data_IF_153715228458
#
_entry.id   IF_153715228458
#
_cell.length_a   1.000
_cell.length_b   1.000
_cell.length_c   1.000
_cell.angle_alpha   90.00
_cell.angle_beta   90.00
_cell.angle_gamma   90.00
#
_symmetry.space_group_name_H-M   'P 1'
#
loop_
_entity.id
_entity.type
_entity.pdbx_description
1 polymer ?
#
# COMPACT_ATOMS: atom_id res chain seq x y z
N UNK A 1 -39.94 -1.93 -9.00
CA UNK A 1 -39.10 -2.17 -8.03
C UNK A 1 -37.89 -3.01 -8.28
N UNK A 2 -36.41 -2.70 -8.88
CA UNK A 2 -35.55 -3.37 -9.26
C UNK A 2 -35.21 -3.98 -7.91
N UNK A 3 -34.97 -5.63 -8.36
CA UNK A 3 -34.33 -6.49 -7.55
C UNK A 3 -32.72 -6.45 -6.85
N UNK A 4 -32.64 -5.85 -5.85
CA UNK A 4 -31.15 -5.83 -5.78
C UNK A 4 -30.67 -6.47 -5.70
N UNK A 5 -29.88 -6.83 -6.88
CA UNK A 5 -28.53 -8.06 -6.86
C UNK A 5 -27.35 -8.26 -6.02
N UNK A 6 -27.97 -8.86 -4.40
CA UNK A 6 -27.11 -9.05 -3.22
C UNK A 6 -25.82 -9.68 -3.56
N UNK A 7 -25.46 -10.23 -4.94
CA UNK A 7 -24.26 -11.04 -5.32
C UNK A 7 -23.60 -10.66 -6.32
N UNK A 8 -23.52 -8.79 -6.45
CA UNK A 8 -22.50 -8.01 -7.11
C UNK A 8 -21.21 -8.05 -5.75
N UNK A 9 -19.99 -8.04 -6.04
CA UNK A 9 -19.05 -7.43 -4.99
C UNK A 9 -18.86 -6.17 -4.66
N UNK A 10 -18.91 -5.60 -3.70
CA UNK A 10 -19.56 -4.00 -3.23
C UNK A 10 -18.05 -3.42 -3.97
N UNK A 11 -17.96 -2.10 -4.45
CA UNK A 11 -16.95 -1.42 -5.43
C UNK A 11 -16.13 -1.03 -3.99
N UNK A 12 -15.88 -0.93 -3.04
CA UNK A 12 -15.49 -1.19 -1.43
C UNK A 12 -14.72 -2.49 -1.02
N UNK A 13 -15.31 -3.29 -1.59
CA UNK A 13 -15.10 -4.91 -1.10
C UNK A 13 -14.39 -4.69 -1.92
N UNK A 14 -14.06 -4.61 -3.38
CA UNK A 14 -13.23 -5.09 -4.66
C UNK A 14 -12.08 -3.96 -4.58
N UNK A 15 -12.01 -2.85 -3.89
CA UNK A 15 -11.11 -2.10 -3.74
C UNK A 15 -10.30 -2.75 -2.42
N UNK A 16 -10.98 -2.89 -1.33
CA UNK A 16 -10.47 -3.49 -0.13
C UNK A 16 -9.54 -4.80 -0.40
N UNK A 17 -10.41 -5.75 -1.40
CA UNK A 17 -9.66 -7.31 -2.27
C UNK A 17 -8.33 -6.82 -2.86
N UNK A 18 -8.75 -6.23 -3.38
CA UNK A 18 -6.98 -5.38 -4.43
C UNK A 18 -6.07 -4.47 -4.06
N UNK A 19 -6.32 -3.87 -2.73
CA UNK A 19 -5.09 -2.97 -2.06
C UNK A 19 -5.15 -3.85 -0.77
N UNK A 20 -5.63 -4.58 -0.28
CA UNK A 20 -5.10 -5.58 0.34
C UNK A 20 -4.05 -6.34 -0.17
N UNK A 21 -2.89 -5.92 0.24
CA UNK A 21 -1.46 -6.92 -0.19
C UNK A 21 -2.04 -8.23 1.14
N UNK A 22 -2.76 -9.27 0.36
CA UNK A 22 -2.78 -10.05 0.95
C UNK A 22 -1.89 -10.78 1.11
N UNK A 23 -0.80 -10.84 2.42
CA UNK A 23 -0.22 -11.90 2.19
C UNK A 23 -0.41 -12.98 2.91
N UNK A 24 0.61 -13.85 2.64
CA UNK A 24 0.55 -15.10 2.99
C UNK A 24 0.28 -15.25 4.57
N UNK A 25 0.45 -14.20 5.17
CA UNK A 25 0.82 -13.92 6.46
C UNK A 25 -0.07 -12.98 7.29
N UNK A 26 -1.26 -12.04 6.54
CA UNK A 26 -2.11 -11.29 6.89
C UNK A 26 -2.07 -10.05 6.22
N UNK A 27 -3.04 -9.00 7.09
CA UNK A 27 -2.93 -7.68 6.70
C UNK A 27 -1.68 -6.53 7.39
N UNK A 28 -0.83 -6.67 6.41
CA UNK A 28 0.15 -5.63 6.79
C UNK A 28 0.31 -4.00 6.07
N UNK A 29 0.70 -3.20 6.78
CA UNK A 29 0.77 -1.80 6.49
C UNK A 29 1.86 -1.38 5.67
N UNK A 30 1.81 -1.37 4.42
CA UNK A 30 3.42 -0.95 3.73
C UNK A 30 3.22 0.23 2.91
N UNK A 31 3.74 1.37 3.50
CA UNK A 31 4.22 2.48 3.33
C UNK A 31 5.21 2.75 1.95
N UNK A 32 5.45 1.42 1.31
CA UNK A 32 7.18 1.68 0.33
C UNK A 32 7.87 1.80 1.23
N UNK A 33 8.99 1.28 0.33
CA UNK A 33 10.47 1.21 0.82
C UNK A 33 11.26 1.61 -0.61
N UNK A 34 11.55 2.41 -1.00
CA UNK A 34 12.92 2.83 -2.01
C UNK A 34 14.35 3.35 -1.08
N UNK A 35 15.24 2.22 -1.57
CA UNK A 35 16.60 2.41 -0.68
C UNK A 35 17.98 3.02 -1.99
N UNK A 36 18.68 3.37 -1.02
CA UNK A 36 19.24 4.68 -2.02
C UNK A 36 20.32 3.76 -3.19
N UNK A 37 20.64 2.95 -2.51
CA UNK A 37 21.78 1.96 -3.84
C UNK A 37 21.39 0.43 -3.95
N UNK A 38 19.98 1.01 -4.44
CA UNK A 38 19.10 -0.50 -5.01
C UNK A 38 19.01 0.47 -6.91
N UNK A 39 19.15 -0.77 -7.96
CA UNK A 39 19.02 -0.30 -8.70
C UNK A 39 17.86 -0.71 -9.53
N UNK A 40 16.84 -1.32 -8.94
CA UNK A 40 15.78 -1.98 -9.40
C UNK A 40 14.36 -1.84 -8.36
N UNK A 41 13.04 -1.19 -8.78
CA UNK A 41 12.02 -0.60 -7.82
C UNK A 41 11.13 -1.25 -8.53
N UNK A 42 10.64 -1.79 -7.50
CA UNK A 42 8.71 -2.82 -8.01
C UNK A 42 8.12 -1.48 -7.79
N UNK A 43 7.28 -0.51 -8.90
CA UNK A 43 6.14 0.48 -8.70
C UNK A 43 5.11 -0.01 -8.73
N UNK A 44 4.96 -1.13 -9.30
CA UNK A 44 3.49 -1.99 -9.43
C UNK A 44 3.32 -3.14 -9.27
N UNK A 45 2.45 -3.85 -7.98
CA UNK A 45 2.56 -5.47 -7.73
C UNK A 45 1.08 -5.89 -8.02
N UNK A 46 0.93 -7.04 -8.23
CA UNK A 46 -0.45 -7.31 -8.20
C UNK A 46 -1.14 -8.17 -6.76
N UNK A 47 -1.54 -7.17 -5.86
CA UNK A 47 -1.61 -7.91 -4.26
C UNK A 47 -2.72 -9.37 -4.29
N UNK A 48 -2.87 -9.68 -5.23
CA UNK A 48 -3.67 -11.28 -5.42
C UNK A 48 -2.47 -12.21 -4.75
N UNK A 49 -0.92 -11.54 -5.08
CA UNK A 49 -0.31 -12.90 -5.67
C UNK A 49 0.66 -12.42 -4.11
N UNK A 50 -0.19 -13.33 -2.83
CA UNK A 50 0.67 -12.68 -1.77
C UNK A 50 1.76 -13.43 -1.53
N UNK A 51 2.18 -14.48 -1.73
CA UNK A 51 3.58 -15.13 -2.04
C UNK A 51 4.51 -14.31 -2.07
N UNK A 52 4.61 -14.29 -3.28
CA UNK A 52 5.46 -13.14 -3.94
C UNK A 52 5.45 -11.69 -3.66
N UNK A 53 4.46 -11.27 -2.80
CA UNK A 53 4.19 -9.81 -2.71
C UNK A 53 5.17 -9.97 -1.05
N UNK A 54 5.27 -11.15 -0.20
CA UNK A 54 6.12 -11.33 0.96
C UNK A 54 7.42 -11.45 0.63
N UNK A 55 7.81 -11.93 -0.26
CA UNK A 55 8.77 -12.19 -0.77
C UNK A 55 9.80 -10.38 -1.39
N UNK A 56 9.06 -9.96 -1.87
CA UNK A 56 9.15 -8.24 -2.33
C UNK A 56 9.61 -7.51 -0.98
N UNK A 57 8.71 -7.57 -0.08
CA UNK A 57 8.70 -7.05 1.22
C UNK A 57 9.79 -7.51 1.89
N UNK A 58 10.50 -8.61 2.37
CA UNK A 58 11.71 -9.32 2.81
C UNK A 58 12.72 -8.92 2.05
N UNK A 59 12.70 -8.45 0.65
CA UNK A 59 13.95 -8.45 0.07
C UNK A 59 14.55 -6.82 0.34
N UNK A 60 13.36 -5.97 0.41
CA UNK A 60 13.18 -4.52 0.18
C UNK A 60 13.11 -4.15 1.96
N UNK A 61 13.38 -5.16 2.82
CA UNK A 61 13.71 -4.66 4.18
C UNK A 61 14.92 -5.32 4.42
N UNK A 62 15.36 -6.01 3.94
CA UNK A 62 16.93 -6.90 4.45
C UNK A 62 17.76 -5.71 4.86
N UNK A 63 18.27 -5.79 6.04
CA UNK A 63 19.04 -4.21 5.77
C UNK A 63 20.79 -4.56 5.22
N UNK A 64 21.55 -5.84 5.02
CA UNK A 64 22.50 -5.92 4.47
C UNK A 64 22.43 -5.99 3.26
N UNK A 65 21.50 -6.57 2.44
CA UNK A 65 21.62 -6.70 1.01
C UNK A 65 20.26 -6.19 0.92
N UNK A 66 20.38 -4.72 -0.03
CA UNK A 66 19.22 -3.82 -0.41
C UNK A 66 19.18 -4.80 -2.24
N UNK A 67 18.52 -5.66 -2.45
CA UNK A 67 18.42 -6.11 -4.11
C UNK A 67 17.42 -5.34 -4.57
N UNK A 68 16.44 -4.94 -4.37
CA UNK A 68 14.86 -3.91 -4.65
C UNK A 68 14.48 -3.40 -3.93
N UNK A 69 13.79 -2.10 -3.81
CA UNK A 69 13.27 -1.15 -3.95
C UNK A 69 11.80 -1.55 -4.29
N UNK A 70 10.50 -0.83 -3.26
CA UNK A 70 9.16 -1.25 -3.32
C UNK A 70 8.79 0.41 -3.43
N UNK A 71 8.06 0.61 -4.28
CA UNK A 71 7.32 2.14 -4.41
C UNK A 71 6.02 1.72 -4.12
N UNK A 72 5.39 0.58 -4.44
CA UNK A 72 4.06 -0.03 -3.75
C UNK A 72 3.67 0.48 -2.30
N UNK A 73 2.47 0.78 -2.55
CA UNK A 73 1.60 1.21 -1.12
C UNK A 73 0.64 0.29 -0.50
N UNK A 74 0.20 -0.30 0.62
CA UNK A 74 -0.54 -1.08 0.73
C UNK A 74 -1.08 -0.32 2.28
N UNK A 75 -2.30 0.71 2.56
CA UNK A 75 -2.80 0.83 3.39
C UNK A 75 -4.04 0.17 4.16
N UNK A 76 -3.89 -1.17 5.52
CA UNK A 76 -4.54 -1.87 5.43
C UNK A 76 -5.74 -1.03 6.82
N UNK A 77 -5.16 0.23 7.71
CA UNK A 77 -5.74 0.54 8.82
C UNK A 77 -6.02 1.95 8.59
N UNK A 78 -6.28 2.49 9.58
CA UNK A 78 -6.77 3.83 9.74
C UNK A 78 -5.30 4.93 10.17
N UNK A 79 -4.15 4.16 11.08
CA UNK A 79 -3.11 4.74 11.23
C UNK A 79 -1.85 5.10 10.01
N UNK A 80 -2.08 4.04 8.86
CA UNK A 80 -1.37 3.67 7.82
C UNK A 80 -2.09 4.78 6.64
N UNK A 81 -3.27 5.07 6.51
CA UNK A 81 -3.97 6.10 5.67
C UNK A 81 -5.40 5.27 5.02
N UNK A 82 -5.73 4.06 5.33
CA UNK A 82 -7.21 4.05 5.28
C UNK A 82 -8.35 4.95 4.93
N UNK A 83 -9.14 5.29 4.11
CA UNK A 83 -10.06 6.51 4.66
C UNK A 83 -9.11 7.62 4.13
N UNK A 84 -8.03 8.33 4.45
CA UNK A 84 -7.56 9.09 4.21
C UNK A 84 -7.89 9.93 2.89
N UNK A 85 -7.46 11.03 2.80
CA UNK A 85 -7.03 11.72 1.19
C UNK A 85 -5.52 12.54 0.71
N UNK A 86 -5.68 12.24 -0.32
CA UNK A 86 -4.18 13.03 -0.73
C UNK A 86 -4.46 13.96 -1.92
N UNK A 87 -3.78 14.77 -1.55
CA UNK A 87 -3.55 16.59 -2.36
C UNK A 87 -3.34 16.00 -4.10
N UNK A 88 -4.15 16.51 -4.74
CA UNK A 88 -3.48 16.62 -6.07
C UNK A 88 -2.97 17.96 -6.76
N UNK A 89 -1.49 17.76 -6.81
CA UNK A 89 -1.20 19.40 -7.23
C UNK A 89 -1.23 19.55 -8.47
N UNK A 90 -1.48 18.65 -9.44
CA UNK A 90 -2.08 18.75 -10.99
C UNK A 90 -2.80 19.47 -11.00
N UNK A 91 -4.15 19.66 -10.50
CA UNK A 91 -5.47 20.01 -10.57
C UNK A 91 -5.20 21.80 -10.27
N UNK A 92 -4.23 22.31 -9.59
CA UNK A 92 -4.10 23.70 -9.96
C UNK A 92 -5.10 24.46 -9.12
N UNK A 93 -5.45 23.25 -8.16
CA UNK A 93 -6.21 23.94 -7.15
C UNK A 93 -6.35 23.12 -5.89
N UNK A 94 -5.39 21.96 -6.24
CA UNK A 94 -5.04 21.33 -4.49
C UNK A 94 -6.42 20.45 -4.20
N UNK A 95 -7.14 20.19 -5.57
CA UNK A 95 -8.31 19.05 -5.23
C UNK A 95 -7.70 17.80 -4.54
N UNK A 96 -8.49 17.03 -4.20
CA UNK A 96 -8.70 15.96 -3.89
C UNK A 96 -7.80 15.02 -5.35
N UNK A 97 -6.96 13.36 -4.78
CA UNK A 97 -6.90 13.08 -6.07
C UNK A 97 -8.27 11.88 -6.58
N UNK A 98 -9.74 11.92 -5.49
CA UNK A 98 -10.73 10.83 -5.75
C UNK A 98 -11.36 11.41 -7.23
N UNK A 99 -11.65 12.81 -7.46
CA UNK A 99 -12.47 13.03 -9.02
C UNK A 99 -11.53 12.25 -10.25
N UNK A 100 -10.53 12.14 -10.01
CA UNK A 100 -9.42 11.76 -11.23
C UNK A 100 -9.33 10.30 -11.60
N UNK A 101 -9.39 9.73 -10.05
CA UNK A 101 -8.93 8.45 -10.20
C UNK A 101 -10.15 7.79 -10.11
N UNK A 102 -10.99 8.01 -9.56
CA UNK A 102 -12.41 7.14 -9.00
C UNK A 102 -13.81 7.77 -9.67
N UNK A 103 -13.41 9.33 -10.24
CA UNK A 103 -14.22 9.53 -10.43
C UNK A 103 -15.63 10.15 -9.25
N UNK A 104 -17.01 10.30 -9.56
CA UNK A 104 -18.37 10.79 -8.91
C UNK A 104 -18.17 9.00 -8.11
N UNK A 105 -18.24 9.00 -6.49
CA UNK A 105 -18.32 7.45 -6.15
C UNK A 105 -19.98 7.30 -5.44
N UNK A 106 -20.96 6.43 -5.65
CA UNK A 106 -22.24 6.23 -5.24
C UNK A 106 -22.42 6.02 -3.97
N UNK A 107 -23.40 6.67 -3.02
CA UNK A 107 -23.48 6.37 -1.59
C UNK A 107 -23.58 4.72 -1.67
N UNK A 108 -23.36 3.87 -2.11
CA UNK A 108 -23.61 2.50 -1.73
C UNK A 108 -22.59 2.12 -1.33
N UNK A 109 -21.21 3.09 -1.90
CA UNK A 109 -20.14 2.48 -1.22
C UNK A 109 -19.75 2.95 0.38
N UNK A 110 -20.62 3.72 0.56
CA UNK A 110 -21.16 3.98 2.07
C UNK A 110 -21.26 3.03 2.81
N UNK A 111 -21.98 1.94 2.29
CA UNK A 111 -22.47 0.90 3.09
C UNK A 111 -21.56 -0.26 3.19
N UNK A 112 -21.49 -0.90 4.69
CA UNK A 112 -20.75 -2.10 4.81
C UNK A 112 -21.80 -3.05 5.47
N UNK A 113 -22.34 -3.91 4.41
CA UNK A 113 -23.53 -4.70 4.63
C UNK A 113 -22.83 -5.75 5.24
N UNK A 114 -23.06 -6.55 6.78
CA UNK A 114 -22.67 -8.06 7.52
C UNK A 114 -23.93 -8.67 7.43
N UNK A 115 -23.75 -9.94 7.38
CA UNK A 115 -24.53 -11.05 7.72
C UNK A 115 -23.33 -11.90 8.47
N UNK A 116 -24.05 -11.74 9.87
CA UNK A 116 -23.11 -12.29 10.98
C UNK A 116 -23.48 -13.90 10.88
N UNK A 117 -24.32 -14.45 10.34
CA UNK A 117 -24.56 -15.78 10.06
C UNK A 117 -22.83 -16.47 8.85
N UNK A 118 -22.97 -15.42 8.19
CA UNK A 118 -21.25 -16.22 7.08
C UNK A 118 -20.20 -15.57 7.63
N UNK A 119 -19.74 -14.89 8.80
CA UNK A 119 -18.73 -14.51 8.57
C UNK A 119 -18.13 -15.21 10.13
N UNK A 120 -16.64 -14.80 10.14
CA UNK A 120 -16.31 -15.31 11.45
C UNK A 120 -16.18 -13.93 12.43
N UNK A 121 -16.01 -13.83 13.30
CA UNK A 121 -15.74 -13.07 14.88
C UNK A 121 -14.76 -12.03 13.85
N UNK A 122 -13.58 -12.37 14.41
CA UNK A 122 -12.25 -12.08 13.57
C UNK A 122 -12.25 -11.26 12.08
N UNK A 123 -13.28 -11.56 11.40
CA UNK A 123 -13.73 -10.60 9.77
C UNK A 123 -14.61 -9.86 10.44
N UNK A 124 -15.54 -9.66 11.17
CA UNK A 124 -16.44 -8.72 12.09
C UNK A 124 -15.73 -7.72 12.43
N UNK A 125 -14.16 -8.28 13.51
CA UNK A 125 -13.83 -7.26 13.82
C UNK A 125 -12.85 -6.07 12.83
N UNK A 126 -12.94 -7.06 12.06
CA UNK A 126 -12.14 -6.13 10.64
C UNK A 126 -13.44 -5.22 9.67
N UNK A 127 -14.11 -5.76 9.96
CA UNK A 127 -14.88 -5.13 9.24
C UNK A 127 -15.87 -3.82 9.66
N UNK A 128 -15.93 -4.17 10.86
CA UNK A 128 -15.83 -2.83 11.70
C UNK A 128 -15.19 -1.79 11.62
N UNK A 129 -13.21 -2.31 11.59
CA UNK A 129 -12.59 -1.48 12.06
C UNK A 129 -12.41 -0.57 10.30
N UNK A 130 -12.25 -1.50 9.32
CA UNK A 130 -12.81 -0.35 8.06
C UNK A 130 -13.59 0.36 7.88
N UNK A 131 -15.24 -0.15 8.09
CA UNK A 131 -16.07 0.62 7.95
C UNK A 131 -15.96 2.07 9.24
N UNK A 132 -15.00 1.55 10.00
CA UNK A 132 -14.61 3.23 10.86
C UNK A 132 -13.68 3.75 10.17
N UNK A 133 -12.83 3.27 9.78
CA UNK A 133 -12.07 3.90 8.58
C UNK A 133 -12.70 4.74 8.07
N UNK A 134 -13.04 4.16 7.24
CA UNK A 134 -13.80 5.00 6.08
C UNK A 134 -15.06 5.67 5.91
N UNK A 135 -15.33 5.73 7.35
CA UNK A 135 -16.71 6.14 7.59
C UNK A 135 -17.87 6.02 6.80
N UNK A 136 -17.96 4.71 6.58
CA UNK A 136 -19.00 3.59 6.31
C UNK A 136 -20.19 2.99 7.24
N UNK A 137 -21.10 3.43 6.98
CA UNK A 137 -22.19 2.46 7.66
C UNK A 137 -22.10 1.61 7.58
N UNK A 138 -21.94 0.74 8.93
CA UNK A 138 -21.71 -0.36 8.82
C UNK A 138 -23.12 -1.05 9.65
N UNK A 139 -24.06 -1.94 8.56
CA UNK A 139 -25.20 -2.56 8.71
C UNK A 139 -24.83 -4.15 8.99
N UNK A 140 -25.99 -4.46 10.84
CA UNK A 140 -25.19 -6.73 10.54
C UNK A 140 -26.81 -6.73 10.95
N UNK A 141 -26.75 -7.85 10.32
CA UNK A 141 -27.94 -8.81 9.99
C UNK A 141 -27.54 -9.91 10.88
N UNK A 142 -28.46 -9.79 12.15
CA UNK A 142 -28.11 -11.24 13.24
C UNK A 142 -29.45 -12.42 12.61
N UNK A 143 -28.99 -13.40 13.19
CA UNK A 143 -30.31 -14.19 13.42
C UNK A 143 -31.21 -13.53 13.37
N UNK A 144 -31.61 -12.85 14.73
CA UNK A 144 -32.75 -12.79 15.56
C UNK A 144 -33.93 -11.69 14.44
N UNK A 145 -33.39 -11.06 13.59
CA UNK A 145 -33.80 -10.10 12.64
C UNK A 145 -35.03 -10.95 11.83
N UNK A 146 -35.87 -10.33 11.75
CA UNK A 146 -37.02 -10.79 10.90
C UNK A 146 -37.03 -9.56 9.68
N UNK A 147 -37.40 -10.51 8.28
CA UNK A 147 -37.53 -9.43 7.13
C UNK A 147 -37.86 -8.57 7.01
N UNK A 148 -38.81 -7.66 7.94
CA UNK A 148 -39.20 -6.64 8.37
C UNK A 148 -38.23 -5.77 9.27
N UNK A 149 -37.40 -6.02 9.94
CA UNK A 149 -36.80 -5.42 11.20
C UNK A 149 -35.34 -5.37 9.95
N UNK A 150 -35.23 -6.24 9.35
CA UNK A 150 -33.86 -6.10 8.22
C UNK A 150 -34.05 -5.23 6.92
N UNK A 151 -35.33 -5.08 6.84
CA UNK A 151 -35.13 -4.12 5.59
C UNK A 151 -35.37 -2.92 6.49
N UNK A 152 -36.13 -2.28 7.39
CA UNK A 152 -36.04 -0.96 8.49
C UNK A 152 -34.76 -0.72 8.46
N UNK A 153 -33.33 -1.66 9.03
CA UNK A 153 -32.14 -1.12 9.22
C UNK A 153 -31.55 -1.41 8.29
N UNK A 154 -31.66 -1.98 7.28
CA UNK A 154 -30.60 -1.37 5.81
C UNK A 154 -31.34 0.09 4.92
N UNK A 155 -32.70 0.34 5.52
CA UNK A 155 -33.08 1.55 4.90
C UNK A 155 -32.96 2.29 5.54
N UNK A 156 -32.21 2.64 6.88
CA UNK A 156 -31.70 3.51 7.67
C UNK A 156 -30.22 3.94 7.97
N UNK A 157 -29.47 3.02 7.54
CA UNK A 157 -28.33 2.70 6.60
C UNK A 157 -27.92 3.39 5.24
N UNK A 158 -28.64 3.18 4.59
CA UNK A 158 -29.19 3.88 3.27
C UNK A 158 -28.76 5.33 3.28
N UNK A 159 -29.85 5.42 4.04
CA UNK A 159 -30.04 7.68 4.57
C UNK A 159 -29.21 8.29 5.03
N UNK A 160 -28.63 7.25 5.96
CA UNK A 160 -27.39 7.26 6.35
C UNK A 160 -26.03 7.84 5.40
N UNK A 161 -25.31 6.51 4.90
CA UNK A 161 -24.82 6.70 3.76
C UNK A 161 -24.77 7.30 2.64
N UNK A 162 -25.98 7.97 2.17
CA UNK A 162 -26.56 8.85 1.26
C UNK A 162 -25.60 10.23 1.96
N UNK A 163 -26.32 10.71 3.18
CA UNK A 163 -25.57 11.45 3.94
C UNK A 163 -23.97 11.86 4.00
N UNK A 164 -23.52 10.39 4.67
CA UNK A 164 -21.61 10.61 4.63
C UNK A 164 -21.26 11.00 3.22
N UNK A 165 -21.58 10.13 2.31
CA UNK A 165 -21.48 10.94 0.52
C UNK A 165 -21.48 11.72 0.55
N UNK A 166 -22.73 12.60 0.58
CA UNK A 166 -22.96 14.07 0.08
C UNK A 166 -21.75 14.58 0.96
N UNK A 167 -21.72 14.77 2.63
CA UNK A 167 -21.24 15.22 3.22
C UNK A 167 -19.19 14.97 2.96
N UNK A 168 -18.77 13.65 2.18
CA UNK A 168 -17.51 13.54 2.05
C UNK A 168 -17.57 14.26 -0.11
N UNK A 169 -18.43 14.68 -0.37
CA UNK A 169 -18.56 15.13 -1.75
C UNK A 169 -18.46 14.12 -2.70
N UNK A 170 -19.00 13.18 -2.55
CA UNK A 170 -18.71 11.93 -3.57
C UNK A 170 -17.64 11.33 -3.93
N UNK A 171 -16.55 11.54 -3.06
CA UNK A 171 -15.24 11.13 -2.86
C UNK A 171 -15.44 9.43 -2.11
N UNK A 172 -13.93 8.65 -2.91
CA UNK A 172 -14.37 7.19 -2.09
C UNK A 172 -14.24 6.88 -0.58
N UNK A 173 -15.08 6.22 -0.20
CA UNK A 173 -14.68 6.21 1.14
C UNK A 173 -13.23 5.53 1.72
N UNK A 174 -12.72 4.73 1.00
CA UNK A 174 -11.06 4.35 1.20
C UNK A 174 -10.18 5.60 1.19
N UNK A 175 -10.93 6.44 0.13
CA UNK A 175 -8.96 7.35 0.66
C UNK A 175 -8.50 7.00 -0.73
N UNK A 176 -7.88 8.56 -1.27
CA UNK A 176 -7.03 8.13 -1.93
C UNK A 176 -5.69 9.17 -1.38
N UNK A 177 -5.02 9.00 -0.58
CA UNK A 177 -3.81 8.81 0.11
C UNK A 177 -2.53 7.92 -0.03
N UNK A 178 -2.72 7.06 -0.21
CA UNK A 178 -2.10 5.75 -1.04
C UNK A 178 -1.42 5.85 -2.55
N UNK A 179 -2.52 6.93 -3.43
CA UNK A 179 -1.88 6.96 -4.46
C UNK A 179 -0.77 8.08 -4.37
N UNK A 180 -0.95 9.46 -3.46
CA UNK A 180 0.03 10.44 -3.16
C UNK A 180 1.13 10.17 -3.06
N UNK A 181 1.04 8.73 -1.72
CA UNK A 181 2.39 8.33 -1.32
C UNK A 181 2.75 7.06 -2.55
N UNK A 182 2.32 6.58 -3.20
CA UNK A 182 2.98 5.89 -3.88
C UNK A 182 3.43 6.86 -5.16
N UNK A 183 2.97 8.05 -5.37
CA UNK A 183 4.01 8.90 -6.56
C UNK A 183 4.98 9.56 -6.21
N UNK A 184 5.06 9.85 -4.59
CA UNK A 184 6.27 10.05 -3.73
C UNK A 184 7.40 9.16 -4.15
N UNK A 185 6.55 7.90 -4.19
CA UNK A 185 8.05 6.65 -4.12
C UNK A 185 8.36 6.69 -5.52
N UNK A 186 7.27 6.64 -6.44
CA UNK A 186 7.72 6.75 -7.70
C UNK A 186 8.90 7.49 -8.16
N UNK A 187 8.30 9.03 -7.67
CA UNK A 187 9.36 10.19 -7.90
C UNK A 187 10.37 9.91 -7.00
N UNK A 188 10.81 9.37 -5.94
CA UNK A 188 11.95 9.57 -5.46
C UNK A 188 12.78 7.62 -6.06
N UNK A 189 12.46 6.91 -6.63
CA UNK A 189 13.07 6.05 -7.48
C UNK A 189 13.44 6.23 -8.95
N UNK A 190 12.91 7.46 -9.37
CA UNK A 190 13.28 8.02 -10.60
C UNK A 190 14.30 8.90 -10.75
N UNK A 191 14.01 9.69 -9.33
CA UNK A 191 15.47 10.98 -9.03
C UNK A 191 17.08 9.78 -8.12
N UNK A 192 17.02 8.30 -8.10
CA UNK A 192 17.78 7.62 -7.78
C UNK A 192 18.03 7.09 -8.77
N UNK A 193 17.32 7.18 -9.98
CA UNK A 193 17.83 6.11 -11.45
C UNK A 193 17.47 4.83 -11.30
N UNK A 194 16.47 4.57 -10.85
CA UNK A 194 16.15 2.84 -10.51
C UNK A 194 15.37 2.60 -11.65
N UNK A 195 15.59 1.44 -12.29
CA UNK A 195 14.51 0.75 -13.26
C UNK A 195 13.59 0.42 -12.66
N UNK A 196 12.42 0.89 -13.34
CA UNK A 196 11.00 0.75 -12.57
C UNK A 196 10.40 -0.29 -13.07
N UNK A 197 9.81 -1.44 -12.46
CA UNK A 197 8.80 -2.66 -12.66
C UNK A 197 7.33 -2.43 -12.38
N UNK A 198 6.53 -3.57 -13.71
CA UNK A 198 5.00 -3.23 -13.56
C UNK A 198 5.01 -4.44 -13.80
N UNK A 199 3.81 -4.93 -12.36
CA UNK A 199 3.48 -6.53 -12.79
C UNK A 199 2.49 -6.61 -13.16
N UNK A 200 2.26 -7.32 -14.34
CA UNK A 200 0.95 -7.86 -14.62
C UNK A 200 0.50 -9.30 -14.03
N UNK A 201 -1.21 -9.68 -13.94
CA UNK A 201 -1.39 -11.24 -13.75
C UNK A 201 -0.64 -12.00 -14.55
N UNK A 202 -0.95 -13.38 -14.25
CA UNK A 202 -0.47 -14.31 -14.92
C UNK A 202 -0.99 -14.51 -16.20
N UNK A 203 -0.24 -14.26 -17.44
CA UNK A 203 -0.70 -14.44 -19.22
C UNK A 203 -0.82 -13.23 -19.54
N UNK A 204 -1.07 -12.00 -18.43
CA UNK A 204 -2.06 -11.00 -19.05
C UNK A 204 -1.10 -9.64 -19.19
N UNK A 205 0.27 -10.00 -19.45
CA UNK A 205 1.30 -8.35 -19.11
C UNK A 205 1.03 -7.57 -20.38
N UNK A 206 0.95 -6.46 -20.00
CA UNK A 206 0.58 -5.37 -20.90
C UNK A 206 -0.76 -5.08 -21.15
N UNK A 207 -1.72 -5.85 -20.29
CA UNK A 207 -3.24 -6.07 -20.66
C UNK A 207 -3.75 -5.49 -19.76
N UNK A 208 -4.94 -4.08 -19.89
CA UNK A 208 -5.75 -3.35 -18.86
C UNK A 208 -5.13 -1.97 -18.65
N UNK A 209 -4.85 -1.80 -19.51
CA UNK A 209 -4.24 -0.47 -19.57
C UNK A 209 -5.27 0.33 -19.44
N UNK A 210 -5.30 2.17 -19.17
CA UNK A 210 -6.18 2.71 -19.22
C UNK A 210 -5.50 4.07 -19.30
N UNK A 211 -5.98 5.26 -20.36
CA UNK A 211 -5.40 6.13 -20.12
C UNK A 211 -5.64 7.33 -18.97
N UNK A 212 -5.15 8.25 -18.91
CA UNK A 212 -5.47 8.42 -17.18
C UNK A 212 -6.61 9.62 -17.47
N UNK A 213 -7.44 9.86 -18.39
CA UNK A 213 -8.58 10.97 -18.70
C UNK A 213 -9.84 10.09 -18.31
N UNK A 214 -9.31 8.84 -18.87
CA UNK A 214 -10.75 7.75 -18.93
C UNK A 214 -10.69 7.31 -17.54
N UNK A 215 -9.87 7.56 -16.40
CA UNK A 215 -9.90 7.06 -15.03
C UNK A 215 -10.97 7.49 -14.45
N UNK A 216 -11.54 8.70 -14.53
CA UNK A 216 -13.16 8.65 -13.91
C UNK A 216 -14.18 8.31 -14.71
N UNK A 217 -14.28 7.53 -15.80
CA UNK A 217 -15.04 7.17 -16.31
C UNK A 217 -15.37 5.96 -15.97
N UNK A 218 -16.52 5.32 -15.64
CA UNK A 218 -17.36 4.11 -14.80
C UNK A 218 -17.44 3.49 -16.38
N UNK A 219 -17.81 3.54 -16.99
CA UNK A 219 -18.13 2.79 -18.27
C UNK A 219 -16.58 2.43 -18.84
N UNK A 220 -15.80 3.33 -19.25
CA UNK A 220 -14.59 2.80 -19.50
C UNK A 220 -13.80 2.19 -18.94
N UNK A 221 -14.03 2.53 -17.48
CA UNK A 221 -13.45 1.21 -16.18
C UNK A 221 -14.11 -0.14 -16.80
N UNK A 222 -15.12 -0.19 -16.82
CA UNK A 222 -16.30 -1.42 -16.50
C UNK A 222 -15.59 -2.53 -17.78
N UNK A 223 -15.46 -1.46 -18.96
CA UNK A 223 -14.86 -2.07 -20.12
C UNK A 223 -13.40 -2.71 -19.77
N UNK A 224 -12.18 -1.63 -19.39
CA UNK A 224 -11.18 -2.29 -19.06
C UNK A 224 -10.80 -3.25 -18.47
N UNK A 225 -11.79 -3.63 -17.35
CA UNK A 225 -12.03 -4.62 -16.50
C UNK A 225 -12.26 -6.04 -16.88
N UNK A 226 -12.40 -6.39 -18.24
CA UNK A 226 -13.57 -7.60 -18.35
C UNK A 226 -12.06 -8.72 -18.91
N UNK A 227 -11.17 -7.79 -19.70
CA UNK A 227 -9.40 -8.28 -20.01
C UNK A 227 -8.21 -8.00 -19.61
N UNK A 228 -8.71 -7.06 -18.19
CA UNK A 228 -7.60 -6.50 -16.95
C UNK A 228 -6.23 -7.71 -16.63
N UNK A 229 -5.18 -7.19 -16.65
CA UNK A 229 -3.90 -7.99 -16.22
C UNK A 229 -3.46 -7.07 -14.94
N UNK A 230 -4.27 -6.02 -14.87
CA UNK A 230 -3.62 -4.98 -13.27
C UNK A 230 -4.89 -4.88 -12.50
N UNK A 231 -4.70 -5.19 -11.14
CA UNK A 231 -5.67 -4.96 -10.05
C UNK A 231 -6.52 -3.20 -10.25
N UNK A 232 -7.21 -3.03 -9.07
CA UNK A 232 -7.72 -1.57 -9.15
C UNK A 232 -6.92 -0.63 -8.90
N UNK A 233 -6.05 -0.62 -8.25
CA UNK A 233 -5.28 0.59 -7.81
C UNK A 233 -4.21 0.24 -8.69
N UNK A 234 -3.32 -0.64 -9.51
CA UNK A 234 -2.74 -0.52 -10.18
C UNK A 234 -2.87 -0.17 -11.66
N UNK A 235 -4.31 -0.05 -12.15
CA UNK A 235 -4.61 0.60 -13.57
C UNK A 235 -4.46 2.24 -13.06
N UNK A 236 -4.27 2.56 -11.78
CA UNK A 236 -3.72 4.30 -12.10
C UNK A 236 -2.98 4.30 -12.00
N UNK A 237 -2.00 3.33 -10.99
CA UNK A 237 -0.77 3.73 -10.72
C UNK A 237 -0.42 3.33 -12.74
N UNK A 238 -0.26 2.93 -13.42
CA UNK A 238 0.03 2.12 -14.86
C UNK A 238 -0.20 3.63 -15.63
N UNK A 239 -1.49 3.71 -15.09
CA UNK A 239 -2.09 5.69 -16.67
C UNK A 239 -1.18 6.31 -16.41
N UNK A 240 -0.89 6.75 -14.89
CA UNK A 240 0.13 7.80 -14.12
C UNK A 240 1.49 7.71 -15.16
N UNK A 241 2.39 6.96 -15.01
CA UNK A 241 3.44 6.37 -15.56
C UNK A 241 3.32 6.60 -17.38
N UNK A 242 2.55 6.19 -17.87
CA UNK A 242 2.07 6.90 -19.61
C UNK A 242 1.84 7.88 -19.65
N UNK A 243 0.85 8.48 -19.12
CA UNK A 243 0.50 9.96 -18.79
C UNK A 243 1.86 11.20 -18.48
N UNK A 244 2.52 10.41 -17.59
CA UNK A 244 3.83 11.69 -17.32
C UNK A 244 5.09 11.03 -17.90
N UNK A 245 4.89 10.21 -19.04
CA UNK A 245 5.73 9.58 -19.76
C UNK A 245 7.09 8.74 -19.03
N UNK A 246 6.82 8.26 -17.78
CA UNK A 246 7.84 7.77 -16.74
C UNK A 246 8.24 6.22 -17.56
N UNK A 247 9.38 6.06 -17.99
CA UNK A 247 9.83 4.65 -18.36
C UNK A 247 9.61 3.34 -17.29
N UNK A 248 9.19 2.35 -18.16
CA UNK A 248 9.60 1.50 -17.29
C UNK A 248 9.19 0.07 -17.98
N UNK A 249 9.69 -1.10 -17.11
CA UNK A 249 9.89 -2.51 -17.51
C UNK A 249 8.40 -3.40 -17.13
N UNK A 250 7.75 -3.67 -17.92
CA UNK A 250 6.29 -4.61 -17.96
C UNK A 250 6.70 -6.24 -17.90
N UNK A 251 6.60 -6.40 -16.74
CA UNK A 251 6.34 -8.03 -16.60
C UNK A 251 5.38 -8.90 -15.96
N UNK A 252 5.16 -10.10 -16.53
CA UNK A 252 4.38 -10.85 -16.25
C UNK A 252 4.85 -10.94 -14.88
N UNK A 253 3.86 -11.94 -13.81
CA UNK A 253 4.20 -12.07 -12.54
C UNK A 253 4.94 -13.20 -12.23
N UNK A 254 5.27 -14.42 -13.79
CA UNK A 254 5.62 -15.84 -13.64
C UNK A 254 7.07 -15.04 -13.45
N UNK A 255 7.59 -14.16 -14.15
CA UNK A 255 8.96 -13.80 -14.35
C UNK A 255 9.50 -13.01 -12.87
N UNK A 256 8.40 -12.68 -11.69
CA UNK A 256 9.14 -12.26 -10.59
C UNK A 256 10.28 -13.30 -10.07
N UNK A 257 10.38 -14.18 -10.03
CA UNK A 257 11.17 -15.00 -9.35
C UNK A 257 12.74 -14.49 -9.93
N UNK A 258 12.54 -15.19 -11.43
CA UNK A 258 13.77 -14.66 -11.73
C UNK A 258 14.32 -13.09 -11.63
N UNK A 259 13.53 -12.29 -11.76
CA UNK A 259 14.05 -10.81 -11.28
C UNK A 259 14.47 -10.74 -9.79
N UNK A 260 13.94 -11.10 -8.96
CA UNK A 260 14.48 -11.38 -7.67
C UNK A 260 15.80 -11.77 -7.50
N UNK A 261 15.98 -12.75 -7.89
CA UNK A 261 17.05 -13.61 -8.19
C UNK A 261 18.43 -13.05 -9.11
N UNK A 262 18.03 -12.16 -9.72
CA UNK A 262 18.73 -11.30 -11.05
C UNK A 262 19.32 -10.01 -10.02
N UNK A 263 18.42 -9.35 -8.99
CA UNK A 263 18.38 -8.69 -8.25
C UNK A 263 20.03 -9.21 -7.09
N UNK A 264 19.64 -9.65 -6.93
CA UNK A 264 20.69 -10.78 -5.43
C UNK A 264 21.65 -10.62 -6.42
N UNK A 265 22.16 -11.26 -7.61
CA UNK A 265 23.37 -11.52 -8.00
C UNK A 265 24.28 -10.06 -8.56
N UNK A 266 23.54 -9.14 -8.97
CA UNK A 266 24.20 -7.92 -9.02
C UNK A 266 24.40 -6.90 -8.06
N UNK A 267 23.85 -6.93 -6.76
CA UNK A 267 23.83 -6.36 -5.33
C UNK A 267 25.11 -7.36 -5.13
N UNK A 268 25.53 -8.60 -5.45
CA UNK A 268 26.72 -9.67 -4.96
C UNK A 268 27.75 -8.84 -5.92
N UNK A 269 28.07 -8.53 -7.35
CA UNK A 269 29.28 -8.08 -8.03
C UNK A 269 29.00 -7.11 -7.69
N UNK A 270 28.41 -5.75 -7.47
CA UNK A 270 28.49 -4.93 -7.30
C UNK A 270 29.18 -4.56 -5.53
N UNK A 271 29.18 -5.11 -5.16
CA UNK A 271 29.63 -5.14 -3.44
C UNK A 271 31.00 -6.06 -3.32
N UNK A 272 31.64 -6.85 -4.07
CA UNK A 272 32.31 -7.83 -3.98
C UNK A 272 33.67 -6.48 -5.40
N UNK A 273 33.11 -6.02 -5.91
CA UNK A 273 33.99 -5.28 -6.56
C UNK A 273 34.40 -4.09 -6.19
N UNK A 274 34.09 -3.64 -4.64
CA UNK A 274 34.56 -2.50 -3.65
C UNK A 274 36.00 -3.22 -3.32
N UNK A 275 37.05 -2.19 -3.56
CA UNK A 275 38.21 -2.86 -2.77
C UNK A 275 38.83 -3.21 -1.56
N UNK A 276 38.79 -4.58 -0.87
CA UNK A 276 38.79 -4.84 0.94
C UNK A 276 39.91 -3.81 0.79
N UNK A 277 39.55 -3.36 1.81
CA UNK A 277 40.61 -2.36 2.52
C UNK A 277 42.32 -3.18 2.61
N UNK A 278 42.86 -2.76 1.60
CA UNK A 278 44.36 -3.38 1.87
C UNK A 278 44.84 -3.61 3.35
N UNK A 279 45.17 -4.23 3.63
CA UNK A 279 46.05 -5.29 4.94
C UNK A 279 47.15 -4.32 4.48
N UNK A 280 47.51 -3.17 5.37
CA UNK A 280 47.92 -2.67 5.35
C UNK A 280 49.37 -3.45 6.29
N UNK A 281 50.19 -4.05 5.88
CA UNK A 281 51.64 -4.83 6.60
C UNK A 281 52.15 -4.05 7.15
N UNK A 282 52.30 -3.79 8.49
CA UNK A 282 53.44 -3.15 8.84
C UNK A 282 54.04 -1.68 9.47
N UNK A 283 54.25 -1.12 10.64
CA UNK A 283 54.53 -0.64 11.01
C UNK A 283 54.39 -0.65 12.53
N UNK A 284 55.17 -1.95 13.45
CA UNK A 284 55.10 -2.03 15.06
C UNK A 284 55.52 -0.61 15.62
N UNK A 285 54.79 -0.04 15.78
CA UNK A 285 55.22 1.36 17.09
C UNK A 285 55.02 1.16 18.33
N UNK A 286 55.97 1.35 19.25
CA UNK A 286 55.35 0.12 20.71
C UNK A 286 54.55 1.52 21.43
N UNK A 287 53.60 1.13 22.03
CA UNK A 287 52.89 1.27 22.68
C UNK A 287 53.55 1.53 24.39
N UNK A 288 54.05 2.52 24.99
CA UNK A 288 54.31 3.18 26.39
C UNK A 288 52.81 2.66 27.05
N UNK A 289 53.03 1.40 28.24
CA UNK A 289 52.61 1.37 29.31
C UNK A 289 52.63 3.10 30.07
N UNK A 290 51.60 3.46 30.28
CA UNK A 290 51.40 4.50 31.10
C UNK A 290 50.48 3.85 32.45
N UNK A 291 50.87 3.42 33.59
CA UNK A 291 50.92 2.97 34.92
C UNK A 291 49.50 3.51 35.26
N UNK A 292 48.85 2.51 35.99
CA UNK A 292 47.36 2.59 36.52
C UNK A 292 47.59 3.04 38.38
N UNK A 293 47.96 4.33 38.49
CA UNK A 293 47.71 4.42 39.85
C UNK A 293 46.79 4.04 40.78
N UNK A 294 46.58 3.49 42.01
CA UNK A 294 45.63 3.16 42.51
C UNK A 294 44.78 3.69 43.29
N UNK A 295 43.41 3.67 43.02
CA UNK A 295 42.51 4.38 43.91
C UNK A 295 42.22 3.94 45.44
N UNK A 296 42.58 5.48 46.30
CA UNK A 296 42.39 5.40 47.46
C UNK A 296 40.82 5.54 47.61
N UNK A 297 40.17 4.96 48.73
CA UNK A 297 38.78 5.90 49.22
C UNK A 297 38.95 6.75 50.48
N UNK A 298 38.06 7.56 50.12
CA UNK A 298 37.60 8.34 51.59
C UNK A 298 36.72 9.38 51.32
N UNK A 299 35.13 9.04 52.28
CA UNK A 299 34.02 9.75 52.03
C UNK A 299 34.27 10.95 52.56
N UNK A 300 33.57 11.76 52.13
CA UNK A 300 32.13 12.94 53.01
C UNK A 300 31.67 13.58 52.39
N UNK A 301 30.28 13.27 52.45
CA UNK A 301 28.74 13.70 53.78
C UNK A 301 28.69 15.22 52.80
N UNK A 302 27.75 15.36 52.31
CA UNK A 302 26.62 16.70 52.97
C UNK A 302 25.83 16.51 52.70
N UNK A 303 24.26 16.82 52.98
CA UNK A 303 23.28 16.68 52.77
C UNK A 303 22.75 18.39 51.98
N UNK A 304 22.06 18.28 51.28
CA UNK A 304 20.99 19.83 50.47
C UNK A 304 20.07 19.60 50.16
N UNK A 305 18.85 19.61 50.89
CA UNK A 305 17.07 19.74 50.86
C UNK A 305 17.08 20.96 49.86
N UNK A 306 15.99 20.71 48.96
CA UNK A 306 15.07 21.43 49.46
C UNK A 306 14.10 21.56 47.91
N UNK A 307 12.55 22.15 48.16
CA UNK A 307 11.48 22.09 47.45
C UNK A 307 11.48 21.52 46.02
#
# INVERSE_FOLDING_TARGET
>A
MNTIQLNKPHPAEEFLKSGQGLTSSGRIAFPGCVLPNCSDCVVSFPGKYGAEWDAAVLAARMTTQHPLSLACVFFTDKESGLGCHGTNPDSGTNQCWCPTIYGKISFDAYLCVVDLRQITEDELERREADAAAMGQCLVKRTKLDTDKQWRRKLEQARLEAEANCAANRGRAPWGCHWFEKWQQNVELAVQRGQTLHVFYFENMKGEGKMKWEDLCDQRAKADARRYSGLGVSQTAEVAYLDMRHICYVEHDITEFKAILEKGWHRYQEENLRLPQPTRARGRTQAVREVELGPISRARADRRMTIR
#
